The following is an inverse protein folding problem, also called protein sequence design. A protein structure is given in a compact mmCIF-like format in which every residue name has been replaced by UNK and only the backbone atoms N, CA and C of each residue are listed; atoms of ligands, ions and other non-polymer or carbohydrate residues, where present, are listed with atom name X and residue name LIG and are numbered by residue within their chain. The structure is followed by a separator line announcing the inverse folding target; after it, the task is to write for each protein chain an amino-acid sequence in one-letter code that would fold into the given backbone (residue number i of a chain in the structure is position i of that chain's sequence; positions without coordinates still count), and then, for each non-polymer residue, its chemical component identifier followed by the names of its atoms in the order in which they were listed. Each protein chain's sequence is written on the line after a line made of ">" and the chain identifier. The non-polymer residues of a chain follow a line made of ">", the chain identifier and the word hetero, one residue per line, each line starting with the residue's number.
data_IF_946373619856
#
_entry.id   IF_946373619856
#
_cell.length_a   1.000
_cell.length_b   1.000
_cell.length_c   1.000
_cell.angle_alpha   90.00
_cell.angle_beta   90.00
_cell.angle_gamma   90.00
#
_symmetry.space_group_name_H-M   'P 1'
#
loop_
_entity.id
_entity.type
_entity.pdbx_description
1 polymer ?
#
# COMPACT_ATOMS: atom_id res chain seq x y z
N UNK A 1 39.73 -39.40 13.32
CA UNK A 1 39.19 -38.75 14.98
C UNK A 1 37.99 -39.20 15.10
N UNK A 2 37.85 -40.22 16.12
CA UNK A 2 36.48 -40.76 16.68
C UNK A 2 35.93 -39.53 17.41
N UNK A 3 35.07 -39.43 16.85
CA UNK A 3 33.89 -37.98 17.64
C UNK A 3 33.19 -38.31 18.45
N UNK A 4 34.06 -38.30 19.75
CA UNK A 4 33.55 -38.97 20.78
C UNK A 4 31.71 -37.95 20.86
N UNK A 5 30.71 -38.11 20.93
CA UNK A 5 29.49 -37.56 20.68
C UNK A 5 29.20 -37.85 22.55
N UNK A 6 29.03 -36.85 23.32
CA UNK A 6 28.76 -36.64 24.13
C UNK A 6 27.09 -36.93 24.33
N UNK A 7 26.97 -37.63 25.34
CA UNK A 7 25.30 -37.72 25.33
C UNK A 7 24.37 -37.10 26.09
N UNK A 8 25.04 -35.64 26.55
CA UNK A 8 24.19 -34.86 26.42
C UNK A 8 23.49 -33.98 25.34
N UNK A 9 24.78 -33.59 24.40
CA UNK A 9 24.15 -33.62 23.37
C UNK A 9 23.32 -33.92 22.52
N UNK A 10 23.21 -35.07 22.22
CA UNK A 10 22.63 -36.10 21.59
C UNK A 10 21.00 -36.29 22.38
N UNK A 11 20.82 -36.49 23.04
CA UNK A 11 19.50 -36.06 24.10
C UNK A 11 18.99 -34.78 23.91
N UNK A 12 19.85 -33.84 23.83
CA UNK A 12 19.25 -32.68 23.16
C UNK A 12 19.31 -32.64 22.01
N UNK A 13 19.51 -32.48 20.73
CA UNK A 13 19.09 -32.87 19.76
C UNK A 13 17.70 -33.32 19.70
N UNK A 14 17.69 -34.49 20.39
CA UNK A 14 16.12 -34.92 20.16
C UNK A 14 14.94 -34.47 20.66
N UNK A 15 15.64 -34.10 22.59
CA UNK A 15 14.32 -33.45 22.48
C UNK A 15 14.28 -31.91 21.58
N UNK A 16 14.85 -31.41 20.95
CA UNK A 16 14.71 -30.55 20.10
C UNK A 16 14.11 -30.64 19.41
N UNK A 17 14.46 -31.33 18.27
CA UNK A 17 13.24 -31.89 17.28
C UNK A 17 11.96 -32.31 17.58
N UNK A 18 11.74 -32.83 19.08
CA UNK A 18 10.32 -32.96 19.53
C UNK A 18 9.82 -32.12 19.46
N UNK A 19 10.55 -30.95 20.01
CA UNK A 19 9.86 -29.64 20.58
C UNK A 19 9.46 -29.28 19.13
N UNK A 20 10.16 -29.02 18.15
CA UNK A 20 9.77 -28.61 17.06
C UNK A 20 8.88 -29.47 15.98
N UNK A 21 8.38 -30.64 16.64
CA UNK A 21 7.30 -31.71 15.57
C UNK A 21 7.69 -31.98 14.22
N UNK A 22 9.58 -31.30 13.92
CA UNK A 22 9.69 -31.83 12.37
C UNK A 22 10.45 -33.55 13.02
N UNK A 23 10.29 -33.80 11.95
CA UNK A 23 10.37 -35.32 11.22
C UNK A 23 11.91 -35.38 10.77
N UNK A 24 12.82 -36.01 10.65
CA UNK A 24 13.87 -36.50 10.05
C UNK A 24 13.88 -37.09 8.76
N UNK A 25 14.70 -37.29 7.96
CA UNK A 25 15.38 -38.33 6.87
C UNK A 25 16.80 -38.20 6.33
N UNK A 26 16.80 -39.34 5.39
CA UNK A 26 17.88 -39.45 5.34
C UNK A 26 17.98 -40.23 3.98
N UNK A 27 18.29 -40.16 2.88
CA UNK A 27 18.36 -40.68 1.61
C UNK A 27 20.12 -40.75 0.88
N UNK A 28 20.30 -42.10 1.34
CA UNK A 28 21.42 -42.60 0.93
C UNK A 28 21.29 -42.95 -0.40
N UNK A 29 22.32 -41.84 -1.45
CA UNK A 29 21.98 -41.65 -2.79
C UNK A 29 22.35 -42.66 -3.59
N UNK A 30 23.73 -43.40 -3.86
CA UNK A 30 24.53 -44.78 -4.53
C UNK A 30 23.08 -46.17 -4.17
N UNK A 31 22.87 -45.71 -2.86
CA UNK A 31 22.06 -47.10 -3.00
C UNK A 31 20.37 -47.07 -3.24
N UNK A 32 19.95 -45.77 -3.85
CA UNK A 32 18.69 -45.35 -3.65
C UNK A 32 17.67 -45.37 -1.98
N UNK A 33 18.16 -45.47 -1.21
CA UNK A 33 17.99 -46.19 -0.04
C UNK A 33 17.09 -44.59 1.31
N UNK A 34 15.75 -44.72 1.05
CA UNK A 34 15.55 -43.61 1.98
C UNK A 34 14.93 -44.04 3.42
N UNK A 35 15.44 -43.82 3.98
CA UNK A 35 15.31 -44.09 5.73
C UNK A 35 14.29 -42.75 6.64
N UNK A 36 13.30 -43.23 7.35
CA UNK A 36 12.96 -42.16 7.84
C UNK A 36 12.79 -42.07 8.79
N UNK A 37 12.54 -40.98 9.87
CA UNK A 37 12.26 -41.22 11.48
C UNK A 37 10.63 -41.28 12.10
N UNK A 38 10.15 -41.87 12.85
CA UNK A 38 9.18 -42.35 13.07
C UNK A 38 7.66 -40.42 13.64
N UNK A 39 8.89 -39.81 13.61
CA UNK A 39 8.36 -38.47 13.75
C UNK A 39 7.80 -37.66 12.33
N UNK A 40 8.64 -38.28 11.27
CA UNK A 40 8.43 -37.89 9.86
C UNK A 40 7.24 -38.76 9.75
N UNK A 41 7.25 -39.35 9.90
CA UNK A 41 6.05 -40.61 9.50
C UNK A 41 4.68 -40.07 10.04
N UNK A 42 4.58 -39.67 11.38
CA UNK A 42 3.58 -38.95 11.79
C UNK A 42 3.40 -37.43 10.93
N UNK A 43 4.37 -36.77 10.36
CA UNK A 43 4.54 -35.40 10.11
C UNK A 43 3.50 -35.93 8.51
N UNK A 44 3.67 -36.65 7.92
CA UNK A 44 2.90 -37.35 6.70
C UNK A 44 1.27 -38.36 7.35
N UNK A 45 1.11 -38.26 8.14
CA UNK A 45 -0.26 -39.19 8.94
C UNK A 45 0.26 -40.45 8.17
N UNK A 46 1.50 -41.18 8.27
CA UNK A 46 1.54 -42.79 7.59
C UNK A 46 2.28 -43.09 8.40
N UNK A 47 1.69 -44.89 8.57
CA UNK A 47 2.17 -45.65 9.42
C UNK A 47 3.73 -45.64 8.98
N UNK A 48 4.46 -45.81 9.78
CA UNK A 48 6.06 -46.15 9.75
C UNK A 48 6.16 -47.18 8.75
N UNK A 49 5.97 -48.30 8.74
CA UNK A 49 5.92 -49.38 7.65
C UNK A 49 5.40 -49.26 6.29
N UNK A 50 5.26 -48.08 6.16
CA UNK A 50 4.81 -47.44 4.93
C UNK A 50 5.38 -46.60 4.56
N UNK A 51 6.62 -45.83 5.13
CA UNK A 51 7.16 -44.55 4.96
C UNK A 51 8.05 -45.14 3.55
N UNK A 52 7.98 -44.48 2.10
CA UNK A 52 9.01 -44.15 1.21
C UNK A 52 10.42 -45.02 1.57
N UNK A 53 10.78 -45.86 1.15
CA UNK A 53 12.58 -46.50 0.70
C UNK A 53 13.02 -46.09 -0.51
N UNK A 54 12.80 -45.50 -1.33
CA UNK A 54 13.39 -45.10 -2.67
C UNK A 54 12.85 -43.56 -2.85
N UNK A 55 14.12 -42.49 -3.39
CA UNK A 55 13.37 -41.43 -4.38
C UNK A 55 12.25 -41.53 -4.75
N UNK A 56 12.06 -42.66 -6.03
CA UNK A 56 10.76 -42.74 -6.51
C UNK A 56 9.76 -42.80 -5.91
N UNK A 57 9.64 -43.35 -4.62
CA UNK A 57 8.63 -44.27 -3.55
C UNK A 57 8.57 -42.65 -3.02
N UNK A 58 8.95 -41.89 -2.86
CA UNK A 58 8.69 -40.33 -2.08
C UNK A 58 8.51 -39.33 -3.07
N UNK A 59 8.41 -39.28 -4.30
CA UNK A 59 8.52 -38.12 -5.79
C UNK A 59 6.87 -38.92 -5.68
N UNK A 60 6.20 -40.20 -5.20
CA UNK A 60 4.26 -40.42 -5.53
C UNK A 60 3.93 -39.64 -4.82
N UNK A 61 4.41 -39.19 -3.51
CA UNK A 61 3.56 -38.56 -2.12
C UNK A 61 3.63 -37.18 -2.38
N UNK A 62 4.66 -36.61 -3.29
CA UNK A 62 4.64 -35.24 -3.78
C UNK A 62 3.22 -34.94 -4.91
N UNK A 63 2.60 -33.82 -4.53
CA UNK A 63 1.20 -33.24 -5.51
C UNK A 63 1.34 -33.25 -7.12
N UNK A 64 0.98 -33.80 -7.65
CA UNK A 64 1.00 -33.77 -9.33
C UNK A 64 1.80 -32.60 -9.70
N UNK A 65 1.20 -31.35 -9.52
CA UNK A 65 1.89 -30.51 -10.20
C UNK A 65 3.08 -29.55 -9.05
N UNK A 66 3.53 -30.05 -8.07
CA UNK A 66 4.55 -29.68 -7.59
C UNK A 66 6.13 -30.80 -8.03
N UNK A 67 5.52 -31.73 -8.28
CA UNK A 67 6.76 -32.71 -8.81
C UNK A 67 8.18 -32.51 -10.26
N UNK A 68 7.80 -31.12 -11.26
CA UNK A 68 8.10 -31.15 -11.27
C UNK A 68 9.07 -29.73 -11.16
N UNK A 69 8.55 -29.28 -9.94
CA UNK A 69 9.31 -28.04 -9.05
C UNK A 69 10.75 -28.77 -8.79
N UNK A 70 9.80 -29.89 -7.77
CA UNK A 70 10.89 -30.46 -7.07
C UNK A 70 12.03 -31.16 -7.77
N UNK A 71 11.80 -31.92 -8.76
CA UNK A 71 12.64 -32.31 -9.36
C UNK A 71 13.62 -31.75 -10.13
N UNK A 72 13.09 -30.60 -10.36
CA UNK A 72 14.15 -29.64 -10.77
C UNK A 72 15.17 -28.92 -9.70
N UNK A 73 14.56 -28.47 -8.44
CA UNK A 73 14.97 -28.19 -7.07
C UNK A 73 16.16 -29.11 -6.92
N UNK A 74 15.67 -30.72 -6.55
CA UNK A 74 16.60 -31.59 -6.90
C UNK A 74 17.83 -31.65 -7.15
N UNK A 75 18.24 -31.88 -8.71
CA UNK A 75 18.87 -31.90 -9.78
C UNK A 75 19.75 -31.21 -9.61
N UNK A 76 19.23 -29.06 -9.54
CA UNK A 76 20.19 -27.92 -9.36
C UNK A 76 21.29 -28.83 -8.57
N UNK A 77 20.38 -29.17 -6.89
CA UNK A 77 21.07 -29.31 -5.61
C UNK A 77 22.24 -30.41 -6.04
N UNK A 78 21.51 -31.31 -6.67
CA UNK A 78 22.61 -32.77 -6.33
C UNK A 78 23.95 -32.45 -7.24
N UNK A 79 23.48 -30.73 -8.46
CA UNK A 79 24.68 -30.35 -9.49
C UNK A 79 26.10 -29.73 -9.14
N UNK A 80 25.23 -29.00 -7.95
CA UNK A 80 26.22 -27.70 -7.36
C UNK A 80 25.59 -27.06 -6.13
N UNK A 81 24.49 -28.15 -5.69
CA UNK A 81 24.26 -27.33 -4.18
C UNK A 81 24.78 -28.16 -2.74
N UNK A 82 24.32 -27.16 -2.25
CA UNK A 82 24.92 -27.83 -0.82
C UNK A 82 23.88 -28.01 0.23
N UNK A 83 22.99 -27.10 0.14
CA UNK A 83 21.41 -26.73 1.17
C UNK A 83 20.26 -26.45 0.51
N UNK A 84 19.29 -27.06 0.64
CA UNK A 84 17.27 -26.63 -0.03
C UNK A 84 16.85 -26.36 0.93
N UNK A 85 16.16 -25.10 0.59
CA UNK A 85 14.55 -25.07 1.50
C UNK A 85 13.61 -24.91 0.96
N UNK A 86 12.19 -25.79 0.83
CA UNK A 86 11.61 -25.45 0.30
C UNK A 86 10.14 -26.00 0.35
N UNK A 87 9.25 -25.24 0.53
CA UNK A 87 7.28 -26.09 0.51
C UNK A 87 6.84 -26.82 -0.54
N UNK A 88 6.10 -27.90 -0.17
CA UNK A 88 5.84 -28.53 -1.51
C UNK A 88 4.13 -29.21 -0.85
N UNK A 89 3.41 -29.46 -1.57
CA UNK A 89 2.18 -30.78 -1.27
C UNK A 89 2.51 -31.71 -1.59
N UNK A 90 2.37 -32.45 0.13
CA UNK A 90 2.31 -33.82 -0.36
C UNK A 90 0.54 -34.78 -0.32
N UNK A 91 0.61 -35.93 -0.75
CA UNK A 91 -0.60 -36.44 -1.27
C UNK A 91 -0.82 -37.84 -0.43
N UNK A 92 -1.37 -38.02 0.49
CA UNK A 92 -1.63 -39.00 1.56
C UNK A 92 -2.99 -39.33 1.37
N UNK A 93 -3.21 -40.35 1.10
CA UNK A 93 -4.72 -40.61 0.80
C UNK A 93 -5.54 -39.71 -0.11
N UNK A 94 -6.68 -39.65 0.59
CA UNK A 94 -7.18 -38.44 0.09
C UNK A 94 -7.27 -37.30 0.55
N UNK A 95 -6.11 -36.90 1.50
CA UNK A 95 -5.46 -35.82 2.30
C UNK A 95 -4.27 -35.21 1.38
N UNK A 96 -3.95 -33.72 1.79
CA UNK A 96 -2.97 -32.85 0.69
C UNK A 96 -2.32 -32.19 2.01
N UNK A 97 -1.71 -32.38 2.05
CA UNK A 97 -0.60 -31.77 3.93
C UNK A 97 0.78 -30.99 2.99
N UNK A 98 0.91 -29.57 3.50
CA UNK A 98 2.02 -28.76 3.31
C UNK A 98 3.04 -29.16 3.91
N UNK A 99 4.03 -29.87 3.15
CA UNK A 99 5.40 -30.14 4.10
C UNK A 99 6.50 -28.57 3.86
N UNK A 100 6.84 -27.84 4.68
CA UNK A 100 8.20 -27.54 4.76
C UNK A 100 9.47 -28.30 4.99
N UNK A 101 10.33 -28.18 3.57
CA UNK A 101 11.90 -28.89 3.83
C UNK A 101 12.97 -28.27 3.74
N UNK A 102 13.54 -28.71 4.48
CA UNK A 102 15.02 -28.34 5.23
C UNK A 102 15.41 -29.63 4.72
N UNK A 103 16.68 -29.51 3.96
CA UNK A 103 18.04 -30.29 3.53
C UNK A 103 19.15 -30.18 3.37
N UNK A 104 20.25 -30.90 3.30
CA UNK A 104 21.33 -30.89 3.13
C UNK A 104 21.85 -32.04 2.47
N UNK A 105 22.95 -31.41 1.17
CA UNK A 105 23.45 -32.81 0.38
C UNK A 105 25.22 -33.23 0.80
N UNK A 106 25.55 -34.19 1.44
CA UNK A 106 26.71 -34.16 1.62
C UNK A 106 27.77 -35.08 0.90
N UNK A 107 28.63 -34.74 0.60
CA UNK A 107 29.80 -35.33 -0.94
C UNK A 107 30.68 -36.75 -0.18
N UNK A 108 31.00 -37.26 -0.78
CA UNK A 108 32.51 -37.78 0.01
C UNK A 108 33.06 -37.25 -0.69
N UNK A 109 34.81 -37.97 -0.15
CA UNK A 109 35.87 -37.81 -0.26
C UNK A 109 36.39 -36.93 -1.97
N UNK A 110 36.00 -37.64 -2.67
CA UNK A 110 36.11 -37.76 -4.10
C UNK A 110 35.02 -36.32 -4.99
N UNK A 111 34.18 -35.58 -3.97
CA UNK A 111 33.02 -34.44 -4.07
C UNK A 111 31.89 -34.99 -4.85
N UNK A 112 31.59 -36.54 -4.69
CA UNK A 112 30.34 -37.03 -5.94
C UNK A 112 29.41 -37.02 -4.35
N UNK A 113 27.64 -36.98 -4.82
CA UNK A 113 26.63 -36.80 -4.04
C UNK A 113 26.69 -38.26 -3.28
N UNK A 114 27.01 -38.59 -1.44
CA UNK A 114 26.83 -39.30 -1.23
C UNK A 114 25.68 -39.35 -0.20
N UNK A 115 25.57 -38.58 0.39
CA UNK A 115 23.32 -38.88 1.19
C UNK A 115 23.37 -37.58 1.49
N UNK A 116 21.61 -37.22 1.16
CA UNK A 116 21.17 -36.01 1.69
C UNK A 116 20.27 -36.19 3.13
N UNK A 117 20.73 -35.48 3.51
CA UNK A 117 19.57 -35.32 4.93
C UNK A 117 18.57 -34.00 5.36
N UNK A 118 18.09 -34.56 6.06
CA UNK A 118 17.01 -32.90 5.99
C UNK A 118 15.65 -33.13 7.33
N UNK A 119 15.01 -32.22 7.72
CA UNK A 119 14.05 -32.13 8.69
C UNK A 119 12.66 -31.38 7.41
N UNK A 120 11.75 -32.06 8.09
CA UNK A 120 10.22 -32.14 7.31
C UNK A 120 9.52 -30.80 8.60
N UNK A 121 8.27 -30.54 8.05
CA UNK A 121 7.71 -29.72 9.18
C UNK A 121 5.88 -29.62 8.60
N UNK A 122 5.16 -30.62 9.28
CA UNK A 122 3.99 -29.87 8.93
C UNK A 122 3.51 -28.54 8.84
N UNK A 123 3.48 -27.37 7.69
CA UNK A 123 3.02 -26.31 7.55
C UNK A 123 1.33 -26.21 7.19
N UNK A 124 0.40 -27.66 7.00
CA UNK A 124 -0.87 -27.14 6.45
C UNK A 124 -1.45 -26.03 7.27
N UNK A 125 -1.95 -26.22 8.42
CA UNK A 125 -2.39 -25.21 9.56
C UNK A 125 -1.95 -23.30 9.16
N UNK A 126 -0.18 -22.89 8.86
CA UNK A 126 -0.23 -21.91 9.05
C UNK A 126 -0.61 -21.67 7.25
N UNK A 127 -0.43 -22.71 6.24
CA UNK A 127 -0.96 -22.58 4.33
C UNK A 127 -2.41 -22.13 4.72
N UNK A 128 -2.78 -22.84 5.71
CA UNK A 128 -4.80 -22.15 5.83
C UNK A 128 -4.80 -21.36 6.39
N UNK A 129 -4.67 -20.80 7.62
CA UNK A 129 -4.88 -19.66 7.90
C UNK A 129 -4.25 -18.20 7.00
N UNK A 130 -2.94 -18.58 5.99
CA UNK A 130 -2.41 -17.43 5.38
C UNK A 130 -3.59 -17.69 4.23
N UNK A 131 -4.20 -18.28 3.34
CA UNK A 131 -5.00 -18.42 2.25
C UNK A 131 -5.99 -17.69 3.01
N UNK A 132 -6.79 -17.89 4.41
CA UNK A 132 -8.31 -17.61 4.71
C UNK A 132 -8.05 -15.73 4.71
N UNK A 133 -6.73 -15.54 5.01
CA UNK A 133 -5.93 -14.25 5.34
C UNK A 133 -6.43 -13.37 4.15
N UNK A 134 -5.80 -14.52 2.89
CA UNK A 134 -5.52 -13.52 1.29
C UNK A 134 -7.31 -13.36 1.05
N UNK A 135 -7.99 -14.81 1.27
CA UNK A 135 -9.50 -14.07 0.91
C UNK A 135 -10.31 -13.05 1.40
N UNK A 136 -9.97 -13.11 2.74
CA UNK A 136 -10.72 -12.01 3.49
C UNK A 136 -10.33 -11.21 3.14
N UNK A 137 -8.83 -10.52 2.74
CA UNK A 137 -8.24 -9.49 2.15
C UNK A 137 -8.46 -9.44 1.01
N UNK A 138 -9.17 -10.19 -0.35
CA UNK A 138 -9.48 -10.03 -1.34
C UNK A 138 -11.09 -9.63 -1.41
N UNK A 139 -11.68 -10.11 -0.35
CA UNK A 139 -13.47 -10.03 -0.04
C UNK A 139 -13.32 -8.06 0.61
N UNK A 140 -12.44 -7.77 1.65
CA UNK A 140 -12.18 -6.48 2.58
C UNK A 140 -11.80 -5.63 0.55
N UNK A 141 -11.16 -5.81 -0.20
CA UNK A 141 -10.50 -4.64 -1.00
C UNK A 141 -12.09 -4.76 -1.83
N UNK A 142 -12.88 -5.37 -2.12
CA UNK A 142 -14.07 -5.78 -3.14
C UNK A 142 -15.12 -4.76 -2.89
N UNK A 143 -15.37 -4.77 -1.94
CA UNK A 143 -16.50 -4.25 -0.52
C UNK A 143 -15.98 -2.55 -0.58
N UNK A 144 -14.38 -2.77 -0.78
CA UNK A 144 -14.26 -0.75 -0.28
C UNK A 144 -14.20 -0.18 -1.42
N UNK A 145 -13.99 -0.53 -3.02
CA UNK A 145 -14.34 -0.24 -4.35
C UNK A 145 -15.73 -0.20 -4.35
N UNK A 146 -16.80 -0.95 -4.02
CA UNK A 146 -18.62 -1.04 -4.58
C UNK A 146 -18.60 0.07 -3.40
N UNK A 147 -18.01 0.30 -2.28
CA UNK A 147 -18.40 1.32 -1.41
C UNK A 147 -17.98 2.90 -1.93
N UNK A 148 -16.82 2.51 -2.56
CA UNK A 148 -16.67 4.02 -3.20
C UNK A 148 -16.86 4.30 -4.06
N UNK A 149 -17.79 3.22 -5.52
CA UNK A 149 -18.17 4.06 -6.07
C UNK A 149 -19.77 4.42 -6.39
N UNK A 150 -20.55 3.94 -5.07
CA UNK A 150 -21.71 4.71 -4.28
C UNK A 150 -21.52 5.92 -3.76
N UNK A 151 -20.49 6.04 -3.02
CA UNK A 151 -20.15 7.58 -2.53
C UNK A 151 -19.92 8.38 -3.50
N UNK A 152 -18.95 7.88 -4.47
CA UNK A 152 -19.14 8.50 -5.63
C UNK A 152 -20.41 9.36 -6.72
N UNK A 153 -21.23 8.36 -6.72
CA UNK A 153 -22.24 8.05 -7.52
C UNK A 153 -23.76 9.13 -6.63
N UNK A 154 -23.46 8.94 -5.43
CA UNK A 154 -24.43 9.61 -4.28
C UNK A 154 -23.25 11.09 -4.40
N UNK A 155 -22.50 11.58 -4.27
CA UNK A 155 -22.00 12.41 -4.75
C UNK A 155 -22.19 13.76 -6.12
N UNK A 156 -22.33 12.35 -7.05
CA UNK A 156 -23.04 13.34 -8.74
C UNK A 156 -24.09 13.27 -8.34
N UNK A 157 -25.21 12.73 -7.75
CA UNK A 157 -26.17 13.03 -7.90
C UNK A 157 -27.03 14.10 -6.86
N UNK A 158 -25.68 14.42 -5.44
CA UNK A 158 -25.91 15.66 -4.72
C UNK A 158 -25.89 17.14 -5.69
N UNK A 159 -24.26 16.56 -6.42
CA UNK A 159 -23.98 18.08 -6.96
C UNK A 159 -25.24 18.28 -8.14
N UNK A 160 -25.49 17.34 -9.02
CA UNK A 160 -26.91 17.16 -9.78
C UNK A 160 -27.96 18.13 -9.14
N UNK A 161 -28.51 17.92 -7.82
CA UNK A 161 -29.68 18.95 -7.55
C UNK A 161 -29.54 19.90 -6.95
N UNK A 162 -28.10 20.04 -6.75
CA UNK A 162 -27.28 21.51 -6.14
C UNK A 162 -27.42 22.72 -7.43
N UNK A 163 -27.30 21.42 -8.74
CA UNK A 163 -27.18 22.83 -10.39
C UNK A 163 -28.75 22.99 -10.75
N UNK A 164 -29.18 21.79 -10.43
CA UNK A 164 -31.23 22.13 -10.63
C UNK A 164 -31.38 23.30 -9.93
N UNK A 165 -30.99 23.63 -8.47
CA UNK A 165 -31.42 24.56 -7.56
C UNK A 165 -30.87 26.13 -8.04
N UNK A 166 -29.54 25.74 -8.35
CA UNK A 166 -28.91 26.74 -8.96
C UNK A 166 -29.45 27.60 -9.71
N UNK A 167 -29.79 26.57 -10.97
CA UNK A 167 -30.34 27.43 -12.09
C UNK A 167 -31.84 28.03 -11.88
N UNK A 168 -32.73 27.79 -10.79
CA UNK A 168 -33.69 28.48 -10.78
C UNK A 168 -33.68 29.39 -9.90
N UNK A 169 -32.61 30.04 -9.51
CA UNK A 169 -32.15 31.47 -8.42
C UNK A 169 -31.79 32.39 -9.39
N UNK A 170 -32.94 33.50 -9.26
CA UNK A 170 -32.70 34.81 -9.94
C UNK A 170 -31.29 35.44 -9.29
N UNK A 171 -31.25 35.54 -8.06
CA UNK A 171 -29.81 36.42 -7.52
C UNK A 171 -28.49 35.91 -8.15
N UNK A 172 -27.61 36.37 -8.53
CA UNK A 172 -26.66 36.13 -8.95
C UNK A 172 -25.60 35.72 -7.76
N UNK A 173 -25.94 36.04 -7.04
CA UNK A 173 -25.11 35.66 -5.24
C UNK A 173 -24.89 34.42 -4.65
N UNK A 174 -26.55 34.43 -4.87
CA UNK A 174 -26.99 33.16 -4.27
C UNK A 174 -26.63 31.93 -5.42
N UNK A 175 -26.69 32.00 -6.63
CA UNK A 175 -26.03 31.15 -7.54
C UNK A 175 -24.40 31.04 -7.19
N UNK A 176 -23.52 31.84 -7.47
CA UNK A 176 -22.12 31.94 -6.82
C UNK A 176 -21.93 30.66 -6.13
N UNK A 177 -22.40 30.73 -4.73
CA UNK A 177 -22.57 30.10 -3.58
C UNK A 177 -22.94 28.67 -3.87
N UNK A 178 -24.05 28.53 -4.74
CA UNK A 178 -24.22 27.29 -4.96
C UNK A 178 -22.93 26.55 -5.84
N UNK A 179 -22.51 26.88 -6.94
CA UNK A 179 -21.57 27.03 -7.67
C UNK A 179 -20.04 26.49 -6.99
N UNK A 180 -20.00 27.55 -5.67
CA UNK A 180 -18.80 27.13 -5.05
C UNK A 180 -19.22 25.55 -4.01
N UNK A 181 -20.12 25.11 -3.55
CA UNK A 181 -20.40 24.04 -3.02
C UNK A 181 -20.58 22.76 -4.25
N UNK A 182 -20.78 23.11 -5.04
CA UNK A 182 -20.60 22.20 -6.32
C UNK A 182 -19.43 21.64 -6.49
N UNK A 183 -18.66 23.03 -6.81
CA UNK A 183 -16.86 22.61 -6.93
C UNK A 183 -16.21 22.16 -5.85
N UNK A 184 -16.54 22.22 -4.61
CA UNK A 184 -15.89 21.60 -3.21
C UNK A 184 -16.56 19.89 -3.44
N UNK A 185 -17.64 20.00 -3.87
CA UNK A 185 -17.90 18.22 -3.91
C UNK A 185 -17.69 17.56 -4.50
N UNK A 186 -17.34 18.11 -6.19
CA UNK A 186 -16.80 17.50 -7.50
C UNK A 186 -15.25 16.88 -6.80
N UNK A 187 -14.37 18.64 -6.14
CA UNK A 187 -13.15 17.79 -5.54
C UNK A 187 -13.36 16.69 -4.28
N UNK A 188 -13.94 17.02 -3.53
CA UNK A 188 -14.09 15.40 -2.77
C UNK A 188 -14.01 14.31 -3.52
N UNK A 189 -15.11 14.28 -4.63
CA UNK A 189 -15.48 13.31 -5.01
C UNK A 189 -14.02 12.74 -5.92
N UNK A 190 -13.56 13.51 -6.50
CA UNK A 190 -12.24 13.39 -7.04
C UNK A 190 -11.45 12.64 -6.14
N UNK A 191 -11.00 13.27 -5.18
CA UNK A 191 -10.30 12.32 -3.87
C UNK A 191 -10.76 11.11 -3.34
N UNK A 192 -11.92 11.07 -3.30
CA UNK A 192 -12.51 9.78 -2.77
C UNK A 192 -12.32 8.66 -3.77
N UNK A 193 -12.55 8.95 -5.60
CA UNK A 193 -12.35 7.72 -6.39
C UNK A 193 -10.72 7.95 -6.20
N UNK A 194 -10.07 8.23 -6.47
CA UNK A 194 -8.06 7.86 -6.11
C UNK A 194 -7.89 7.60 -5.06
N UNK A 195 -8.13 7.62 -3.79
CA UNK A 195 -7.99 6.97 -2.58
C UNK A 195 -7.97 5.26 -2.41
N UNK A 196 -9.09 5.18 -3.19
CA UNK A 196 -9.09 3.53 -3.46
C UNK A 196 -8.62 2.27 -4.94
N UNK A 197 -7.99 3.57 -5.26
CA UNK A 197 -7.49 2.98 -6.91
C UNK A 197 -6.23 2.22 -6.51
N UNK A 198 -5.40 2.80 -5.95
CA UNK A 198 -4.03 2.68 -5.34
C UNK A 198 -3.81 1.99 -4.27
N UNK A 199 -3.37 0.71 -4.34
CA UNK A 199 -3.00 -0.61 -3.85
C UNK A 199 -2.76 -0.05 -1.91
N UNK A 200 -2.39 1.34 -1.49
CA UNK A 200 -1.63 1.93 -0.65
C UNK A 200 -2.66 2.71 -0.34
N UNK A 201 -3.73 1.62 1.11
CA UNK A 201 -5.01 2.46 1.18
C UNK A 201 -4.90 3.94 2.55
N UNK A 202 -3.67 3.93 3.09
CA UNK A 202 -3.48 4.29 4.31
C UNK A 202 -2.96 6.24 4.03
N UNK A 203 -2.25 6.52 2.81
CA UNK A 203 -1.75 7.81 2.60
C UNK A 203 -2.06 8.15 0.87
N UNK A 204 -1.11 8.91 0.68
CA UNK A 204 -1.64 9.84 -0.50
C UNK A 204 -0.50 10.44 -1.02
N UNK A 205 0.06 10.36 -2.04
CA UNK A 205 0.71 10.94 -2.79
C UNK A 205 0.84 12.22 -3.45
N UNK A 206 1.17 13.54 -2.82
CA UNK A 206 0.99 14.71 -2.64
C UNK A 206 1.39 15.33 -3.98
N UNK A 207 2.54 14.99 -4.40
CA UNK A 207 2.65 15.52 -5.74
C UNK A 207 1.76 15.43 -7.03
N UNK A 208 1.24 13.67 -7.17
CA UNK A 208 0.52 13.35 -8.60
C UNK A 208 -0.86 14.06 -7.81
N UNK A 209 -1.48 14.29 -6.35
CA UNK A 209 -2.68 14.97 -5.85
C UNK A 209 -2.85 16.11 -6.55
N UNK A 210 -1.67 16.80 -5.72
CA UNK A 210 -1.72 18.49 -6.13
C UNK A 210 -1.61 18.95 -7.74
N UNK A 211 -1.13 18.10 -8.10
CA UNK A 211 -0.35 18.34 -9.58
C UNK A 211 -2.28 17.87 -10.66
N UNK A 212 -3.24 16.92 -10.08
CA UNK A 212 -4.43 16.90 -10.83
C UNK A 212 -5.48 17.93 -10.52
N UNK A 213 -5.27 18.51 -8.80
CA UNK A 213 -6.21 19.50 -8.55
C UNK A 213 -5.71 20.79 -9.63
N UNK A 214 -4.42 21.10 -9.79
CA UNK A 214 -4.07 21.98 -10.55
C UNK A 214 -4.56 22.00 -12.10
N UNK A 215 -4.45 20.56 -12.76
CA UNK A 215 -4.54 20.43 -13.99
C UNK A 215 -6.17 20.63 -13.97
N UNK A 216 -7.08 20.10 -12.86
CA UNK A 216 -8.77 20.61 -13.31
C UNK A 216 -9.23 22.08 -12.99
N UNK A 217 -8.15 22.72 -12.57
CA UNK A 217 -8.20 23.85 -12.03
C UNK A 217 -7.55 24.61 -13.20
N UNK A 218 -6.76 24.28 -14.19
CA UNK A 218 -6.58 24.98 -15.65
C UNK A 218 -7.44 24.65 -16.44
N UNK A 219 -7.97 23.54 -16.49
CA UNK A 219 -9.33 22.79 -17.49
C UNK A 219 -10.73 23.85 -17.06
N UNK A 220 -10.53 24.20 -15.58
CA UNK A 220 -12.07 24.69 -15.58
C UNK A 220 -12.75 26.24 -15.11
N UNK A 221 -11.20 27.27 -14.31
CA UNK A 221 -11.58 28.27 -13.77
C UNK A 221 -10.69 29.20 -14.66
N UNK A 222 -9.10 28.69 -15.20
CA UNK A 222 -8.24 29.92 -16.20
C UNK A 222 -8.47 30.14 -17.60
N UNK A 223 -9.41 29.02 -18.26
CA UNK A 223 -9.19 29.24 -19.76
C UNK A 223 -9.44 30.92 -20.31
N UNK A 224 -10.59 31.30 -19.31
CA UNK A 224 -10.92 32.23 -19.90
C UNK A 224 -9.95 33.82 -19.16
N UNK A 225 -8.80 32.99 -18.31
CA UNK A 225 -8.29 34.51 -17.75
C UNK A 225 -6.77 34.77 -18.02
N UNK A 226 -6.39 33.89 -18.69
CA UNK A 226 -4.76 34.46 -19.35
C UNK A 226 -3.99 34.56 -17.79
N UNK A 227 -4.81 33.49 -16.77
CA UNK A 227 -3.73 32.95 -15.95
C UNK A 227 -2.67 32.17 -15.86
N UNK A 228 -0.83 32.01 -15.45
CA UNK A 228 -0.29 30.85 -15.65
C UNK A 228 -0.47 30.31 -14.08
N UNK A 229 -0.99 28.95 -13.75
CA UNK A 229 -0.72 28.16 -12.92
C UNK A 229 0.37 27.21 -12.66
N UNK A 230 1.13 27.56 -12.23
CA UNK A 230 2.64 26.41 -11.47
C UNK A 230 1.93 25.79 -10.25
N UNK A 231 2.44 24.57 -10.55
CA UNK A 231 2.45 23.29 -9.14
C UNK A 231 3.61 22.90 -9.05
N UNK A 232 4.38 23.03 -7.62
CA UNK A 232 5.32 21.93 -7.73
C UNK A 232 4.98 21.92 -6.17
N UNK A 233 5.42 20.70 -6.15
CA UNK A 233 5.08 19.55 -4.93
C UNK A 233 5.90 18.28 -4.51
N UNK A 234 6.85 18.78 -3.10
CA UNK A 234 7.40 17.80 -2.29
C UNK A 234 7.21 16.33 -2.95
N UNK A 235 8.17 15.18 -3.06
CA UNK A 235 7.44 13.81 -3.34
C UNK A 235 7.03 13.25 -1.51
N UNK A 236 5.89 13.70 -0.78
CA UNK A 236 5.62 13.34 0.46
C UNK A 236 3.83 12.09 0.20
N UNK A 237 4.07 11.76 1.23
CA UNK A 237 2.75 10.79 1.51
C UNK A 237 2.01 11.17 2.53
N UNK A 238 1.42 11.97 3.17
CA UNK A 238 0.01 12.07 3.51
C UNK A 238 -1.18 11.26 3.86
N UNK A 239 -1.35 11.28 5.08
CA UNK A 239 -2.70 10.48 5.43
C UNK A 239 -3.85 11.29 4.73
N UNK A 240 -5.15 10.64 4.35
CA UNK A 240 -6.03 11.00 4.14
C UNK A 240 -6.76 12.20 5.07
N UNK A 241 -6.70 12.40 6.01
CA UNK A 241 -6.97 13.35 6.93
C UNK A 241 -6.51 14.43 6.80
N UNK A 242 -5.27 14.47 5.95
CA UNK A 242 -4.76 15.47 5.89
C UNK A 242 -4.08 15.72 4.64
N UNK A 243 -4.71 14.86 3.38
CA UNK A 243 -4.48 15.36 2.10
C UNK A 243 -5.81 15.99 1.77
N UNK A 244 -6.67 15.57 2.30
CA UNK A 244 -8.32 16.04 1.62
C UNK A 244 -8.52 17.52 2.12
N UNK A 245 -8.17 18.03 3.76
CA UNK A 245 -7.95 19.53 3.80
C UNK A 245 -7.27 20.16 2.80
N UNK A 246 -6.08 19.61 3.12
CA UNK A 246 -5.26 20.38 1.64
C UNK A 246 -5.64 20.92 0.29
N UNK A 247 -6.00 19.58 -0.28
CA UNK A 247 -6.63 19.91 -1.53
C UNK A 247 -7.96 21.18 -1.46
N UNK A 248 -8.93 20.94 -0.69
CA UNK A 248 -10.03 22.48 -0.23
C UNK A 248 -9.25 23.12 -0.64
N UNK A 249 -8.01 23.21 0.45
CA UNK A 249 -7.62 24.39 0.33
C UNK A 249 -7.57 25.27 -0.65
N UNK A 250 -6.36 24.30 -1.33
CA UNK A 250 -6.05 24.90 -2.61
C UNK A 250 -6.60 25.42 -3.68
N UNK A 251 -7.64 24.75 -3.89
CA UNK A 251 -8.96 24.65 -4.51
C UNK A 251 -9.93 25.75 -4.36
N UNK A 252 -9.77 26.14 -2.90
CA UNK A 252 -10.58 27.45 -2.60
C UNK A 252 -9.95 28.42 -2.82
N UNK A 253 -8.54 28.81 -2.47
CA UNK A 253 -7.42 30.02 -2.50
C UNK A 253 -7.11 29.88 -3.85
N UNK A 254 -7.14 29.17 -4.82
CA UNK A 254 -6.83 29.26 -6.10
C UNK A 254 -8.19 30.02 -7.18
N UNK A 255 -9.13 29.85 -6.65
CA UNK A 255 -10.25 29.64 -6.95
C UNK A 255 -10.27 31.34 -6.59
N UNK A 256 -10.31 31.68 -5.73
CA UNK A 256 -9.92 33.17 -5.19
C UNK A 256 -9.34 34.28 -5.54
N UNK A 257 -8.18 33.14 -5.87
CA UNK A 257 -6.78 34.62 -6.59
C UNK A 257 -7.57 34.31 -8.12
N UNK A 258 -7.86 33.70 -9.05
CA UNK A 258 -8.46 33.53 -9.96
C UNK A 258 -9.80 34.95 -10.35
N UNK A 259 -10.62 34.50 -9.15
CA UNK A 259 -11.49 35.95 -9.09
C UNK A 259 -11.25 37.02 -8.43
N UNK A 260 -10.27 37.34 -7.80
CA UNK A 260 -10.51 38.44 -7.44
C UNK A 260 -8.75 39.25 -7.42
N UNK A 261 -7.80 38.48 -7.86
CA UNK A 261 -6.83 39.04 -7.76
C UNK A 261 -5.99 39.30 -9.02
N UNK A 262 -6.87 39.06 -10.38
CA UNK A 262 -6.97 39.57 -11.56
C UNK A 262 -8.06 40.23 -12.49
N UNK A 263 -8.53 41.35 -12.24
CA UNK A 263 -9.74 41.75 -12.54
C UNK A 263 -9.79 42.47 -14.14
N UNK A 264 -10.10 42.82 -14.73
CA UNK A 264 -10.68 42.58 -16.29
C UNK A 264 -9.70 41.82 -16.81
N UNK A 265 -9.06 41.86 -17.70
CA UNK A 265 -8.19 41.62 -18.84
C UNK A 265 -6.50 41.45 -18.04
N UNK A 266 -6.47 41.58 -16.93
CA UNK A 266 -5.10 41.19 -16.36
C UNK A 266 -4.83 39.47 -16.26
N UNK A 267 -3.70 39.82 -16.87
CA UNK A 267 -2.65 38.46 -16.95
C UNK A 267 -1.65 38.18 -15.83
N UNK A 268 -1.23 37.48 -15.39
CA UNK A 268 -0.90 37.10 -13.78
C UNK A 268 -0.32 35.25 -13.64
N UNK A 269 0.58 35.19 -12.75
CA UNK A 269 0.85 33.87 -12.37
C UNK A 269 0.14 33.59 -10.58
N UNK A 270 -0.54 32.27 -11.14
CA UNK A 270 -0.72 31.71 -9.60
C UNK A 270 0.33 30.79 -9.62
N UNK A 271 0.55 30.15 -8.48
CA UNK A 271 1.82 29.59 -8.01
C UNK A 271 1.60 28.60 -6.88
N UNK A 272 0.94 27.46 -6.31
CA UNK A 272 0.95 26.20 -6.05
C UNK A 272 2.19 25.72 -5.62
N UNK A 273 2.76 25.59 -4.17
CA UNK A 273 4.24 24.96 -3.59
C UNK A 273 3.59 24.09 -2.68
N UNK A 274 4.19 22.76 -2.33
CA UNK A 274 4.08 22.12 -1.56
C UNK A 274 5.49 21.44 -0.75
N UNK A 275 6.01 22.62 -0.10
CA UNK A 275 7.73 21.90 0.56
C UNK A 275 7.69 21.38 1.88
N UNK A 276 8.50 20.34 1.73
CA UNK A 276 9.12 19.73 3.20
C UNK A 276 10.33 19.83 3.84
N UNK A 277 10.48 19.81 4.83
CA UNK A 277 12.36 19.82 5.23
C UNK A 277 11.50 19.52 7.05
N UNK A 278 12.78 18.31 6.74
CA UNK A 278 12.69 16.89 8.07
C UNK A 278 10.82 16.87 8.83
N UNK A 279 10.45 17.32 10.07
CA UNK A 279 9.24 16.90 10.28
C UNK A 279 8.14 17.68 10.13
N UNK A 280 8.32 19.01 8.98
CA UNK A 280 7.69 19.94 8.73
C UNK A 280 6.95 20.09 7.48
N UNK A 281 5.76 20.69 6.95
CA UNK A 281 5.43 20.82 5.56
C UNK A 281 5.21 21.78 5.96
N UNK A 282 5.15 22.76 4.41
CA UNK A 282 4.57 23.90 4.01
C UNK A 282 3.76 24.35 2.77
N UNK A 283 2.58 23.92 2.60
CA UNK A 283 1.57 24.82 1.57
C UNK A 283 1.53 26.18 1.48
N UNK A 284 1.91 26.48 0.30
CA UNK A 284 1.80 28.26 -0.30
C UNK A 284 1.15 28.21 -1.38
N UNK A 285 0.33 29.23 -1.52
CA UNK A 285 -0.56 29.33 -2.57
C UNK A 285 -0.20 30.87 -2.60
N UNK A 286 0.52 31.31 -4.01
CA UNK A 286 0.86 32.48 -4.32
C UNK A 286 -0.11 33.06 -5.65
N UNK A 287 -0.41 34.26 -5.68
CA UNK A 287 -0.54 35.66 -7.27
C UNK A 287 0.36 36.71 -6.85
N UNK A 288 0.31 37.12 -8.51
CA UNK A 288 0.76 38.19 -8.36
C UNK A 288 0.07 39.39 -8.59
N UNK A 289 -1.63 39.04 -8.15
CA UNK A 289 -2.02 39.97 -8.78
C UNK A 289 -2.65 41.27 -7.78
N UNK A 290 -3.26 42.11 -7.95
CA UNK A 290 -3.96 43.29 -6.90
C UNK A 290 -3.55 43.19 -5.41
N UNK A 291 -3.39 42.04 -4.81
CA UNK A 291 -2.90 41.97 -3.14
C UNK A 291 -4.42 42.06 -2.88
N UNK A 292 -4.33 42.24 -1.16
CA UNK A 292 -5.23 42.17 -0.51
C UNK A 292 -5.56 43.54 -0.49
N UNK A 293 -7.03 43.69 -0.05
CA UNK A 293 -7.43 45.50 0.28
C UNK A 293 -7.19 45.20 1.55
N UNK A 294 -6.35 46.99 1.66
CA UNK A 294 -6.07 47.76 2.96
C UNK A 294 -6.86 47.71 3.93
N UNK A 295 -8.25 46.94 3.94
CA UNK A 295 -9.23 47.03 5.19
C UNK A 295 -9.53 45.47 5.18
N UNK A 296 -8.16 44.73 4.64
CA UNK A 296 -8.71 43.14 5.30
C UNK A 296 -7.86 42.66 6.75
N UNK A 297 -8.70 43.37 7.96
CA UNK A 297 -8.39 43.73 9.42
C UNK A 297 -8.39 42.00 9.75
N UNK A 298 -8.88 41.13 9.33
CA UNK A 298 -8.62 39.74 9.92
C UNK A 298 -9.22 38.90 8.76
N UNK A 299 -8.05 37.48 8.65
CA UNK A 299 -8.20 36.75 8.28
C UNK A 299 -9.40 35.97 8.67
N UNK A 300 -10.71 36.14 8.10
CA UNK A 300 -12.08 34.81 8.43
C UNK A 300 -13.12 35.89 7.91
N UNK A 301 -13.18 37.06 7.66
CA UNK A 301 -14.71 37.41 6.83
C UNK A 301 -14.89 37.29 5.27
N UNK A 302 -15.39 36.14 5.04
CA UNK A 302 -16.05 35.25 4.53
C UNK A 302 -16.09 34.09 4.35
N UNK A 303 -17.03 33.70 3.90
CA UNK A 303 -17.32 32.10 3.81
C UNK A 303 -15.83 31.28 3.87
N UNK A 304 -15.39 30.97 2.39
CA UNK A 304 -14.23 30.96 2.21
C UNK A 304 -12.99 30.83 2.65
N UNK A 305 -12.81 32.02 3.41
CA UNK A 305 -11.79 31.99 4.48
C UNK A 305 -11.97 31.49 5.69
N UNK A 306 -12.98 31.22 6.16
CA UNK A 306 -13.35 30.62 7.23
C UNK A 306 -12.99 28.97 7.30
N UNK A 307 -13.91 28.42 6.15
CA UNK A 307 -13.52 26.86 5.95
C UNK A 307 -12.09 26.78 5.44
N UNK A 308 -11.58 27.78 4.72
CA UNK A 308 -10.18 27.04 5.28
C UNK A 308 -9.08 27.60 5.97
N UNK A 309 -9.40 28.44 7.04
CA UNK A 309 -9.12 28.61 8.61
C UNK A 309 -9.26 27.30 9.32
N UNK A 310 -10.74 26.63 9.20
CA UNK A 310 -11.13 25.79 10.09
C UNK A 310 -10.61 24.56 9.41
N UNK A 311 -10.02 23.89 7.92
CA UNK A 311 -9.50 23.18 7.47
C UNK A 311 -8.06 23.16 8.23
N UNK A 312 -7.49 23.80 8.12
CA UNK A 312 -5.97 23.84 8.68
C UNK A 312 -6.02 23.68 9.97
N UNK A 313 -6.65 24.23 11.17
CA UNK A 313 -6.74 23.58 12.80
C UNK A 313 -7.00 21.82 12.32
N UNK A 314 -7.85 21.68 11.52
CA UNK A 314 -8.04 20.13 11.53
C UNK A 314 -6.90 19.30 11.73
N UNK A 315 -5.78 19.82 10.64
CA UNK A 315 -4.72 19.30 10.31
C UNK A 315 -3.55 19.77 11.56
N UNK A 316 -4.16 20.35 12.61
CA UNK A 316 -3.00 21.30 13.49
C UNK A 316 -2.38 22.43 12.76
N UNK A 317 -2.55 22.93 11.27
CA UNK A 317 -1.69 23.66 10.52
C UNK A 317 -2.02 25.24 11.34
N UNK A 318 -0.84 26.45 10.98
CA UNK A 318 -1.00 27.06 10.92
C UNK A 318 -1.25 27.78 9.59
N UNK A 319 -2.06 29.08 9.13
CA UNK A 319 -2.27 29.57 8.52
C UNK A 319 -1.90 30.82 8.53
N UNK A 320 -1.05 31.65 7.32
CA UNK A 320 -0.70 33.13 7.53
C UNK A 320 -0.71 33.17 6.40
N UNK A 321 -1.18 35.21 6.34
CA UNK A 321 -1.58 35.34 4.62
C UNK A 321 -0.76 36.56 4.74
N UNK A 322 0.43 37.25 3.71
CA UNK A 322 0.85 37.67 3.33
C UNK A 322 0.22 38.88 2.30
N UNK A 323 0.29 40.29 1.81
CA UNK A 323 -0.46 40.94 1.00
C UNK A 323 1.24 41.70 0.71
N UNK A 324 1.16 42.43 -0.70
CA UNK A 324 1.71 43.29 -1.40
C UNK A 324 1.54 43.68 -2.65
N UNK A 325 2.51 42.85 -3.69
CA UNK A 325 2.65 43.22 -4.88
C UNK A 325 2.14 41.47 -5.11
N UNK A 326 0.69 41.54 -4.98
CA UNK A 326 0.00 39.85 -4.92
C UNK A 326 -0.65 39.64 -3.33
N UNK A 327 -0.69 38.43 -3.61
CA UNK A 327 -1.14 37.96 -2.18
C UNK A 327 -0.45 36.20 -2.21
N UNK A 328 0.10 35.64 -0.78
CA UNK A 328 0.77 34.61 -0.51
C UNK A 328 -0.18 33.80 0.76
N UNK A 329 -0.70 32.65 0.75
CA UNK A 329 -0.88 32.28 2.31
C UNK A 329 -0.41 30.99 2.02
N UNK A 330 -0.07 30.70 3.19
CA UNK A 330 0.96 30.31 3.83
C UNK A 330 0.14 29.36 5.06
N UNK A 331 0.87 27.94 4.88
CA UNK A 331 0.15 26.74 5.65
C UNK A 331 1.35 26.02 6.23
N UNK A 332 1.86 25.98 7.48
CA UNK A 332 2.88 25.32 8.17
C UNK A 332 2.16 24.14 8.69
N UNK A 333 2.16 22.96 8.39
CA UNK A 333 1.68 21.80 9.55
C UNK A 333 2.90 20.83 10.04
N UNK A 334 2.73 19.34 10.54
CA UNK A 334 3.22 18.94 10.85
C UNK A 334 2.94 17.21 9.76
N UNK A 335 3.50 16.80 8.97
CA UNK A 335 2.63 15.71 8.18
C UNK A 335 2.13 14.51 9.35
N UNK A 336 1.72 13.63 8.98
CA UNK A 336 1.22 12.30 10.21
C UNK A 336 1.65 11.32 8.94
N UNK A 337 2.26 11.56 8.21
CA UNK A 337 2.31 9.64 7.66
C UNK A 337 4.29 9.55 7.78
N UNK A 338 4.50 8.44 7.12
CA UNK A 338 5.84 7.60 7.77
C UNK A 338 6.95 8.40 7.43
N UNK A 339 7.41 8.95 8.01
CA UNK A 339 8.96 9.95 7.38
C UNK A 339 9.58 8.80 6.48
N UNK A 340 9.82 8.64 5.22
CA UNK A 340 10.97 8.18 4.03
C UNK A 340 11.99 8.63 4.32
#
# INVERSE_FOLDING_TARGET
>A
MAVSSDPSEHERLVAALKASRAGTWRWDIPADRVEWDEALSAVYGLPHAEAPRTSAAFLQLIHPDDRERAGRLLGALLENGHEIEYEFRAVVGDRVVWIYDRSSLVRDAEGRPAYMTGACLDVTARKQIEEERNVANGKYRLLLRELNHRVTNHLQMVTAMLGLQASRQADASVRDDFDKAIRRIHTLAGLHSRLYRDDGFDTVDMRAYLGDICDGLRGAVLPERRIELECAAAPIRLTIDQAVPLGLIVSELATNAAKYAFPGERTGKLVVRLDAVGDRATLSVADDGIGLPKTFGNPGTGIGLGMVNGLARQIGGMLTVAGGAGTVYRLDFKPDGPAE
#
